data_IF_398343106399
#
_entry.id   IF_398343106399
#
_cell.length_a   1.000
_cell.length_b   1.000
_cell.length_c   1.000
_cell.angle_alpha   90.00
_cell.angle_beta   90.00
_cell.angle_gamma   90.00
#
_symmetry.space_group_name_H-M   'P 1'
#
loop_
_entity.id
_entity.type
_entity.pdbx_description
1 polymer ?
#
# COMPACT_ATOMS: atom_id res chain seq x y z
N UNK A 1 7.60 19.13 -16.29
CA UNK A 1 7.03 17.97 -16.53
C UNK A 1 7.17 16.43 -16.73
N UNK A 2 7.50 16.23 -15.26
CA UNK A 2 7.70 14.34 -15.79
C UNK A 2 6.81 13.85 -16.57
N UNK A 3 7.40 13.24 -17.50
CA UNK A 3 6.17 12.42 -18.52
C UNK A 3 6.05 11.04 -17.56
N UNK A 4 4.71 10.64 -17.31
CA UNK A 4 4.13 9.38 -16.85
C UNK A 4 4.32 8.68 -17.94
N UNK A 5 5.31 7.70 -17.47
CA UNK A 5 6.39 6.66 -17.79
C UNK A 5 5.66 5.85 -18.55
N UNK A 6 5.18 5.11 -19.35
CA UNK A 6 3.87 4.15 -20.12
C UNK A 6 4.50 2.92 -19.21
N UNK A 7 5.70 3.01 -19.09
CA UNK A 7 5.52 1.21 -18.00
C UNK A 7 5.51 1.32 -16.59
N UNK A 8 4.94 2.62 -16.17
CA UNK A 8 4.33 3.01 -14.82
C UNK A 8 3.26 2.66 -14.81
N UNK A 9 2.62 3.29 -15.65
CA UNK A 9 1.07 3.19 -15.98
C UNK A 9 0.47 1.50 -16.15
N UNK A 10 1.17 0.84 -16.39
CA UNK A 10 1.11 -0.88 -17.01
C UNK A 10 1.03 -2.00 -15.26
N UNK A 11 2.25 -1.27 -14.59
CA UNK A 11 2.52 -1.88 -13.17
C UNK A 11 0.81 -1.64 -12.19
N UNK A 12 0.67 -0.44 -12.43
CA UNK A 12 -0.87 -0.07 -11.73
C UNK A 12 -2.07 -0.86 -12.12
N UNK A 13 -2.16 -0.75 -13.50
CA UNK A 13 -2.64 -1.88 -14.16
C UNK A 13 -2.92 -3.68 -14.03
N UNK A 14 -1.58 -3.89 -13.57
CA UNK A 14 -1.71 -5.22 -12.93
C UNK A 14 -1.88 -5.02 -11.66
N UNK A 15 -1.73 -4.25 -10.82
CA UNK A 15 -1.79 -4.15 -9.27
C UNK A 15 -3.61 -4.19 -9.30
N UNK A 16 -4.49 -3.28 -9.95
CA UNK A 16 -5.84 -2.79 -9.87
C UNK A 16 -6.28 -4.17 -9.58
N UNK A 17 -6.62 -5.00 -10.61
CA UNK A 17 -7.19 -6.04 -10.60
C UNK A 17 -7.31 -7.32 -9.18
N UNK A 18 -6.21 -7.23 -8.89
CA UNK A 18 -5.84 -7.90 -7.27
C UNK A 18 -6.22 -7.38 -6.35
N UNK A 19 -6.52 -6.19 -6.34
CA UNK A 19 -6.82 -4.94 -5.20
C UNK A 19 -8.29 -5.14 -5.19
N UNK A 20 -8.61 -4.82 -6.57
CA UNK A 20 -10.78 -4.85 -6.85
C UNK A 20 -11.50 -6.00 -5.93
N UNK A 21 -10.37 -7.06 -6.75
CA UNK A 21 -10.69 -9.13 -6.14
C UNK A 21 -10.83 -8.88 -4.67
N UNK A 22 -10.14 -8.23 -3.89
CA UNK A 22 -10.34 -8.29 -2.50
C UNK A 22 -10.73 -7.39 -2.08
N UNK A 23 -11.09 -5.99 -2.14
CA UNK A 23 -11.47 -4.86 -1.49
C UNK A 23 -12.83 -4.48 -2.25
N UNK A 24 -13.30 -4.92 -3.65
CA UNK A 24 -14.57 -4.43 -4.04
C UNK A 24 -15.55 -4.83 -3.42
N UNK A 25 -15.92 -5.32 -2.80
CA UNK A 25 -16.94 -5.42 -2.02
C UNK A 25 -17.06 -4.49 -0.31
N UNK A 26 -15.53 -4.47 0.23
CA UNK A 26 -15.65 -3.45 1.37
C UNK A 26 -15.00 -1.68 0.92
N UNK A 27 -14.71 -1.33 -0.13
CA UNK A 27 -14.18 -0.20 -0.55
C UNK A 27 -14.81 0.35 -1.70
N UNK A 28 -14.90 1.40 -2.16
CA UNK A 28 -15.40 1.75 -3.59
C UNK A 28 -13.67 1.85 -4.03
N UNK A 29 -14.28 2.24 -5.53
CA UNK A 29 -13.29 1.63 -6.85
C UNK A 29 -12.26 3.12 -6.53
N UNK A 30 -12.64 4.05 -6.32
CA UNK A 30 -12.17 5.44 -6.27
C UNK A 30 -10.82 5.03 -5.37
N UNK A 31 -11.88 4.76 -4.00
CA UNK A 31 -9.98 4.21 -2.88
C UNK A 31 -9.16 2.93 -3.77
N UNK A 32 -9.66 2.41 -4.23
CA UNK A 32 -8.68 0.62 -4.68
C UNK A 32 -7.76 1.88 -5.94
N UNK A 33 -8.53 2.03 -6.60
CA UNK A 33 -7.41 3.04 -7.62
C UNK A 33 -6.53 4.00 -6.62
N UNK A 34 -6.96 4.79 -5.93
CA UNK A 34 -5.73 5.76 -5.28
C UNK A 34 -4.87 4.53 -4.59
N UNK A 35 -5.42 3.53 -3.78
CA UNK A 35 -4.45 2.53 -3.64
C UNK A 35 -3.33 1.64 -4.31
N UNK A 36 -3.76 1.11 -5.46
CA UNK A 36 -2.93 0.74 -6.63
C UNK A 36 -2.12 1.99 -7.19
N UNK A 37 -2.31 3.16 -6.87
CA UNK A 37 -1.16 4.10 -8.05
C UNK A 37 -0.29 4.57 -6.43
N UNK A 38 -0.83 4.52 -4.91
CA UNK A 38 0.01 4.72 -4.04
C UNK A 38 0.83 3.77 -3.83
N UNK A 39 0.79 2.53 -3.80
CA UNK A 39 1.84 1.54 -3.75
C UNK A 39 2.84 1.71 -4.86
N UNK A 40 2.26 1.74 -6.10
CA UNK A 40 3.33 2.01 -7.34
C UNK A 40 4.29 3.23 -6.86
N UNK A 41 3.85 4.18 -5.93
CA UNK A 41 4.58 5.51 -5.78
C UNK A 41 5.44 5.05 -4.60
N UNK A 42 4.70 4.20 -3.73
CA UNK A 42 5.82 4.24 -2.53
C UNK A 42 7.08 2.89 -2.87
N UNK A 43 6.77 2.40 -4.13
CA UNK A 43 7.98 1.16 -4.95
C UNK A 43 9.16 2.17 -5.52
N UNK A 44 8.37 3.43 -5.96
CA UNK A 44 9.10 4.44 -6.59
C UNK A 44 10.08 5.43 -6.05
N UNK A 45 9.44 5.88 -5.03
CA UNK A 45 10.15 6.68 -4.10
C UNK A 45 10.85 6.80 -2.66
N UNK A 46 10.34 5.33 -2.83
CA UNK A 46 10.76 4.42 -1.52
C UNK A 46 11.06 5.56 -0.15
N UNK A 47 9.79 6.36 -0.01
CA UNK A 47 9.50 7.34 1.15
C UNK A 47 8.33 7.69 1.52
N UNK A 48 7.46 8.18 2.35
CA UNK A 48 6.44 8.46 3.38
C UNK A 48 5.90 9.89 2.87
N UNK A 49 6.73 10.35 1.85
CA UNK A 49 6.72 11.74 2.36
C UNK A 49 5.47 11.86 0.96
N UNK A 50 4.23 12.65 1.57
CA UNK A 50 2.82 12.75 0.29
C UNK A 50 3.45 13.55 -0.88
N UNK A 51 3.96 14.25 -0.83
CA UNK A 51 4.38 15.21 -1.46
C UNK A 51 5.06 14.11 -3.01
N UNK A 52 6.17 14.01 -2.33
CA UNK A 52 7.30 12.98 -3.03
C UNK A 52 6.18 11.87 -3.45
N UNK A 53 5.32 11.12 -2.84
CA UNK A 53 4.38 10.21 -3.21
C UNK A 53 3.35 10.89 -4.39
N UNK A 54 2.45 12.05 -3.96
CA UNK A 54 1.60 12.34 -4.93
C UNK A 54 3.06 13.01 -6.53
N UNK A 55 3.81 13.07 -6.45
CA UNK A 55 4.33 13.96 -7.69
C UNK A 55 4.88 12.31 -8.74
N UNK A 56 4.85 11.16 -7.71
CA UNK A 56 5.12 9.75 -8.65
C UNK A 56 3.87 8.51 -8.63
N UNK A 57 3.05 9.16 -8.51
CA UNK A 57 1.48 8.68 -9.16
C UNK A 57 1.67 9.07 -10.59
N UNK A 58 1.71 7.67 -11.26
CA UNK A 58 1.40 8.02 -12.63
C UNK A 58 0.20 8.10 -13.60
N UNK A 59 -0.56 9.45 -12.93
CA UNK A 59 -2.04 10.15 -13.86
C UNK A 59 -1.33 11.16 -14.46
N UNK A 60 -2.50 11.94 -15.24
CA UNK A 60 -2.15 12.59 -15.45
C UNK A 60 -3.16 14.26 -14.93
N UNK A 61 -3.46 13.83 -13.50
CA UNK A 61 -3.95 14.75 -12.59
C UNK A 61 -2.99 15.28 -12.49
N UNK A 62 -3.33 16.66 -11.67
CA UNK A 62 -2.41 17.71 -11.15
C UNK A 62 -2.16 17.25 -9.93
N UNK A 63 -0.30 17.95 -9.67
CA UNK A 63 0.12 17.13 -8.39
C UNK A 63 -0.48 17.41 -7.07
N UNK A 64 -1.26 18.83 -7.27
CA UNK A 64 -1.54 19.54 -6.31
C UNK A 64 -3.32 18.56 -6.05
N UNK A 65 -3.86 18.29 -6.65
CA UNK A 65 -5.07 17.72 -6.98
C UNK A 65 -4.51 15.88 -6.11
N UNK A 66 -3.96 15.34 -6.90
CA UNK A 66 -3.01 14.01 -5.66
C UNK A 66 -2.52 14.36 -4.37
N UNK A 67 -2.11 15.25 -4.10
CA UNK A 67 -1.80 15.46 -2.79
C UNK A 67 -3.38 15.65 -1.67
N UNK A 68 -4.25 16.42 -2.59
CA UNK A 68 -5.47 16.76 -1.59
C UNK A 68 -5.98 15.05 -1.36
N UNK A 69 -6.30 14.64 -3.16
CA UNK A 69 -6.80 12.85 -2.99
C UNK A 69 -6.20 11.76 -1.50
N UNK A 70 -4.61 12.05 -1.35
CA UNK A 70 -3.69 11.21 -0.56
C UNK A 70 -4.05 11.82 1.39
N UNK A 71 -4.19 13.41 1.38
CA UNK A 71 -4.17 13.53 2.72
C UNK A 71 -5.83 13.56 3.23
N UNK A 72 -6.67 13.40 2.21
CA UNK A 72 -8.02 13.41 2.16
C UNK A 72 -8.32 11.78 2.53
N UNK A 73 -7.41 10.88 1.91
CA UNK A 73 -7.68 9.49 2.12
C UNK A 73 -7.23 8.72 3.84
N UNK A 74 -5.84 9.24 3.87
CA UNK A 74 -5.08 9.02 5.18
C UNK A 74 -6.18 9.84 6.46
N UNK A 75 -6.74 11.02 6.48
CA UNK A 75 -7.19 11.95 7.41
C UNK A 75 -9.27 11.18 7.26
N UNK A 76 -9.40 10.47 6.04
CA UNK A 76 -10.74 10.24 6.20
C UNK A 76 -11.16 8.48 6.38
N UNK A 77 -10.20 7.87 6.07
CA UNK A 77 -10.32 6.19 5.94
C UNK A 77 -9.34 5.52 6.30
N UNK A 78 -10.53 4.45 7.21
CA UNK A 78 -9.67 3.78 8.34
C UNK A 78 -9.64 2.71 7.35
N UNK A 79 -8.32 2.23 6.97
CA UNK A 79 -8.15 0.83 6.55
C UNK A 79 -7.96 -0.52 6.97
N UNK A 80 -8.69 -1.17 6.40
CA UNK A 80 -9.29 -2.60 7.64
C UNK A 80 -8.00 -3.73 7.07
N UNK A 81 -7.39 -3.64 8.32
CA UNK A 81 -6.15 -4.42 8.31
C UNK A 81 -6.42 -5.91 8.16
N UNK A 82 -7.71 -6.94 8.66
CA UNK A 82 -7.91 -7.93 8.31
C UNK A 82 -8.16 -8.46 6.88
N UNK A 83 -8.64 -7.16 6.03
CA UNK A 83 -9.02 -7.12 4.54
C UNK A 83 -7.41 -7.15 3.88
N UNK A 84 -6.58 -6.35 4.42
CA UNK A 84 -5.18 -6.45 3.91
C UNK A 84 -4.62 -7.87 3.91
N UNK A 85 -4.46 -8.21 5.19
CA UNK A 85 -3.99 -9.14 5.80
C UNK A 85 -4.44 -10.27 4.81
N UNK A 86 -5.73 -11.01 4.72
CA UNK A 86 -6.05 -11.88 3.64
C UNK A 86 -5.85 -11.49 2.11
N UNK A 87 -5.70 -10.72 1.64
CA UNK A 87 -5.31 -10.09 0.42
C UNK A 87 -3.69 -10.65 0.33
N UNK A 88 -2.84 -10.49 1.34
CA UNK A 88 -1.49 -10.69 1.29
C UNK A 88 -1.40 -12.09 1.41
N UNK A 89 -1.92 -12.67 2.36
CA UNK A 89 -2.02 -14.30 2.73
C UNK A 89 -2.71 -15.04 1.10
N UNK A 90 -3.39 -14.52 0.20
CA UNK A 90 -3.91 -15.19 -0.73
C UNK A 90 -2.73 -15.34 -1.72
N UNK A 91 -1.88 -14.00 -1.78
CA UNK A 91 -1.35 -13.95 -3.00
C UNK A 91 0.33 -15.01 -2.11
N UNK A 92 0.49 -15.22 -1.41
CA UNK A 92 1.20 -16.36 -0.84
C UNK A 92 0.30 -17.63 -2.09
N UNK A 93 1.95 -18.32 -2.42
CA UNK A 93 1.90 -19.49 -3.42
C UNK A 93 1.49 -20.45 -2.83
N UNK A 94 1.94 -20.84 -1.45
CA UNK A 94 1.81 -22.24 -0.34
C UNK A 94 1.33 -21.77 0.78
N UNK A 95 0.15 -22.31 1.28
CA UNK A 95 -0.71 -21.66 2.07
C UNK A 95 -0.15 -23.24 3.21
N UNK A 96 0.19 -23.91 3.35
CA UNK A 96 0.65 -25.16 4.37
C UNK A 96 1.66 -25.35 4.36
N UNK A 97 2.03 -25.58 5.84
CA UNK A 97 3.47 -25.87 6.17
C UNK A 97 4.18 -24.33 6.98
N UNK A 98 3.26 -23.46 7.34
CA UNK A 98 3.34 -22.35 7.27
C UNK A 98 4.05 -21.78 8.65
N UNK A 99 5.38 -21.42 8.45
CA UNK A 99 6.77 -21.33 9.83
C UNK A 99 6.29 -19.94 10.30
N UNK A 100 6.17 -19.44 11.22
CA UNK A 100 5.68 -18.50 11.99
C UNK A 100 6.94 -17.90 12.44
N UNK A 101 7.12 -16.46 12.39
CA UNK A 101 8.55 -15.88 13.10
C UNK A 101 7.71 -14.77 13.80
N UNK A 102 8.42 -14.39 14.93
CA UNK A 102 7.97 -13.70 16.24
C UNK A 102 9.31 -12.96 16.14
N UNK A 103 9.26 -11.81 16.52
CA UNK A 103 9.88 -10.23 16.64
C UNK A 103 9.04 -9.34 17.38
N UNK A 104 10.49 -8.37 17.83
CA UNK A 104 9.96 -7.17 18.75
C UNK A 104 10.66 -6.52 18.19
N UNK A 105 9.81 -5.04 17.51
CA UNK A 105 10.12 -3.76 17.08
C UNK A 105 9.59 -2.55 18.12
N UNK A 106 10.49 -1.89 18.40
CA UNK A 106 9.85 -0.56 18.67
C UNK A 106 9.90 0.69 17.65
N UNK A 107 8.73 1.41 17.97
CA UNK A 107 8.71 2.77 17.16
C UNK A 107 8.46 3.45 17.65
N UNK A 108 10.01 4.44 17.79
CA UNK A 108 9.65 6.07 18.25
C UNK A 108 8.37 7.21 17.68
N UNK A 109 7.52 7.96 18.22
CA UNK A 109 7.05 9.05 17.92
C UNK A 109 7.12 10.33 18.58
N UNK A 110 8.00 10.99 18.41
CA UNK A 110 8.85 12.08 19.12
C UNK A 110 9.63 11.46 19.96
N UNK A 111 9.27 11.40 21.77
CA UNK A 111 9.35 10.74 23.12
C UNK A 111 9.10 9.58 23.25
N UNK A 112 7.38 9.37 22.55
CA UNK A 112 6.60 8.21 22.73
C UNK A 112 7.08 6.79 21.99
N UNK A 113 6.82 6.06 23.00
CA UNK A 113 7.84 4.55 22.78
C UNK A 113 6.11 4.01 21.96
N UNK A 114 6.21 3.16 20.93
CA UNK A 114 5.22 2.46 20.67
C UNK A 114 6.04 1.32 20.61
N UNK A 115 5.78 -0.10 21.33
CA UNK A 115 6.23 -1.41 21.36
C UNK A 115 5.37 -2.61 20.44
N UNK A 116 5.72 -2.57 19.54
CA UNK A 116 5.27 -3.78 18.76
C UNK A 116 5.99 -5.26 18.64
N UNK A 117 5.14 -6.29 19.64
CA UNK A 117 5.55 -7.70 19.51
C UNK A 117 4.82 -8.20 17.96
N UNK A 118 5.48 -8.12 16.94
CA UNK A 118 4.76 -8.69 15.67
C UNK A 118 5.15 -10.42 15.28
N UNK A 119 3.69 -10.93 15.15
CA UNK A 119 4.16 -12.23 14.42
C UNK A 119 4.04 -12.25 12.90
N UNK A 120 4.82 -12.68 11.96
CA UNK A 120 4.42 -12.98 10.89
C UNK A 120 4.49 -14.24 10.09
N UNK A 121 4.59 -14.40 8.74
CA UNK A 121 4.72 -15.93 8.36
C UNK A 121 5.24 -15.58 7.47
N UNK A 122 6.58 -16.54 7.73
CA UNK A 122 8.12 -16.89 6.71
C UNK A 122 7.61 -17.59 5.96
N UNK A 123 8.19 -17.02 4.51
CA UNK A 123 7.98 -18.32 3.13
C UNK A 123 9.05 -17.95 2.13
N UNK A 124 10.23 -19.30 2.41
CA UNK A 124 11.13 -19.45 2.18
C UNK A 124 12.30 -18.57 2.55
N UNK A 125 12.15 -18.54 3.80
CA UNK A 125 13.68 -17.61 4.52
C UNK A 125 13.55 -16.60 4.69
N UNK A 126 12.16 -15.90 3.82
CA UNK A 126 11.88 -14.11 3.56
C UNK A 126 10.32 -14.33 4.73
#
# INVERSE_FOLDING_TARGET
>A
MKTTNSKDSVKVNQILPIMQDHFGQNMNLARIKLMALLLHALCVVQTVSLHKLADAMPTAVDKDSNLRRLQRFFAKYVLDLDIMARMIFSLLPVKTGLVLSMDRTNWKFGEFNINILMLGITYKGI
#
